data_IF_243844261292
#
_entry.id   IF_243844261292
#
_cell.length_a   1.000
_cell.length_b   1.000
_cell.length_c   1.000
_cell.angle_alpha   90.00
_cell.angle_beta   90.00
_cell.angle_gamma   90.00
#
_symmetry.space_group_name_H-M   'P 1'
#
loop_
_entity.id
_entity.type
_entity.pdbx_description
1 polymer ?
#
# COMPACT_ATOMS: atom_id res chain seq x y z
N UNK A 1 -31.14 -50.12 34.40
CA UNK A 1 -30.11 -48.80 34.47
C UNK A 1 -28.67 -49.33 33.73
N UNK A 2 -28.98 -48.23 32.43
CA UNK A 2 -27.27 -48.94 31.64
C UNK A 2 -26.78 -47.58 31.45
N UNK A 3 -25.62 -47.40 31.99
CA UNK A 3 -24.57 -46.36 31.68
C UNK A 3 -23.78 -46.61 30.59
N UNK A 4 -24.41 -45.57 29.26
CA UNK A 4 -23.27 -45.41 28.26
C UNK A 4 -22.42 -43.71 28.42
N UNK A 5 -21.26 -44.69 28.30
CA UNK A 5 -19.95 -44.10 28.41
C UNK A 5 -19.40 -43.87 26.75
N UNK A 6 -19.94 -42.23 26.31
CA UNK A 6 -19.76 -41.81 24.94
C UNK A 6 -18.02 -41.46 25.12
N UNK A 7 -17.12 -42.02 24.37
CA UNK A 7 -15.93 -41.96 24.23
C UNK A 7 -15.78 -40.51 23.33
N UNK A 8 -15.15 -40.01 23.28
CA UNK A 8 -15.04 -38.41 22.27
C UNK A 8 -13.51 -38.59 21.81
N UNK A 9 -13.87 -38.93 20.67
CA UNK A 9 -12.85 -39.19 19.82
C UNK A 9 -12.26 -38.20 19.15
N UNK A 10 -10.65 -37.81 19.73
CA UNK A 10 -10.10 -36.59 19.52
C UNK A 10 -9.36 -37.20 17.75
N UNK A 11 -9.93 -36.12 16.91
CA UNK A 11 -9.59 -36.02 15.28
C UNK A 11 -8.58 -34.90 15.12
N UNK A 12 -6.78 -35.67 15.21
CA UNK A 12 -5.99 -34.43 15.35
C UNK A 12 -6.14 -34.81 13.27
N UNK A 13 -6.21 -33.48 12.44
CA UNK A 13 -5.57 -33.32 11.20
C UNK A 13 -4.12 -32.61 11.25
N UNK A 14 -2.97 -32.98 10.64
CA UNK A 14 -2.48 -32.28 10.73
C UNK A 14 -1.99 -31.58 9.16
N UNK A 15 -1.66 -30.44 9.27
CA UNK A 15 -1.70 -29.63 8.33
C UNK A 15 -0.17 -28.82 7.49
N UNK A 16 -0.02 -29.68 6.55
CA UNK A 16 0.88 -29.79 5.64
C UNK A 16 1.20 -29.01 4.38
N UNK A 17 1.34 -27.41 4.71
CA UNK A 17 1.24 -26.89 3.52
C UNK A 17 2.51 -26.41 3.28
N UNK A 18 3.58 -27.29 2.68
CA UNK A 18 5.35 -26.80 1.54
C UNK A 18 4.67 -25.06 0.98
N UNK A 19 5.81 -24.67 1.46
CA UNK A 19 5.29 -23.31 0.52
C UNK A 19 7.08 -23.49 -0.20
N UNK A 20 6.69 -23.38 -1.01
CA UNK A 20 7.32 -23.59 -2.75
C UNK A 20 8.30 -22.54 -2.64
N UNK A 21 9.73 -22.33 -2.58
CA UNK A 21 10.72 -21.23 -3.03
C UNK A 21 10.95 -21.32 -4.24
N UNK A 22 10.52 -20.38 -4.91
CA UNK A 22 11.42 -20.24 -6.44
C UNK A 22 12.93 -19.74 -6.50
N UNK A 23 13.41 -20.54 -6.60
CA UNK A 23 15.01 -19.56 -6.71
C UNK A 23 15.26 -19.35 -8.42
N UNK A 24 15.78 -18.17 -8.49
CA UNK A 24 16.35 -17.84 -9.68
C UNK A 24 17.19 -18.79 -10.40
N UNK A 25 17.11 -18.72 -11.50
CA UNK A 25 17.89 -19.44 -12.74
C UNK A 25 17.75 -18.28 -14.28
N UNK A 26 18.68 -17.88 -14.24
CA UNK A 26 19.11 -17.02 -15.80
C UNK A 26 18.66 -17.24 -17.00
N UNK A 27 18.05 -16.42 -17.70
CA UNK A 27 18.46 -16.48 -19.55
C UNK A 27 19.63 -15.35 -19.22
N UNK A 28 20.75 -14.80 -20.57
CA UNK A 28 21.33 -14.29 -21.19
C UNK A 28 20.74 -13.97 -22.26
N UNK A 29 21.50 -12.59 -22.75
CA UNK A 29 21.77 -11.84 -23.81
C UNK A 29 21.25 -10.94 -24.57
N UNK A 30 21.32 -9.99 -24.83
CA UNK A 30 21.62 -9.27 -26.00
C UNK A 30 22.91 -7.88 -26.09
N UNK A 31 23.48 -8.19 -26.46
CA UNK A 31 24.72 -7.40 -27.42
C UNK A 31 24.33 -6.00 -27.61
N UNK A 32 24.97 -4.93 -26.95
CA UNK A 32 25.03 -3.68 -27.61
C UNK A 32 25.67 -3.64 -29.27
N UNK A 33 24.85 -2.79 -29.64
CA UNK A 33 24.86 -2.28 -31.00
C UNK A 33 24.23 -0.96 -31.10
N UNK A 34 24.87 0.13 -31.71
CA UNK A 34 24.57 0.92 -32.63
C UNK A 34 23.37 1.80 -32.15
N UNK A 35 24.39 3.11 -31.78
CA UNK A 35 24.45 3.95 -33.06
C UNK A 35 22.98 5.22 -33.11
N UNK A 36 23.20 6.32 -33.05
CA UNK A 36 22.31 7.98 -33.24
C UNK A 36 21.25 8.17 -33.92
N UNK A 37 20.35 8.35 -33.66
CA UNK A 37 19.19 9.63 -34.50
C UNK A 37 18.10 10.43 -33.40
N UNK A 38 18.74 11.54 -33.75
CA UNK A 38 17.00 12.53 -34.29
C UNK A 38 16.34 12.82 -33.11
N UNK A 39 16.21 13.93 -32.53
CA UNK A 39 15.78 15.05 -32.90
C UNK A 39 13.86 14.71 -33.53
N UNK A 40 12.95 14.85 -33.24
CA UNK A 40 11.65 15.33 -34.19
C UNK A 40 10.70 15.12 -33.16
N UNK A 41 9.99 16.48 -33.00
CA UNK A 41 8.32 16.67 -33.00
C UNK A 41 7.74 15.56 -31.78
N UNK A 42 7.48 16.49 -30.65
CA UNK A 42 6.02 16.71 -29.65
C UNK A 42 5.71 17.66 -29.18
N UNK A 43 5.07 18.17 -30.26
CA UNK A 43 3.94 19.34 -30.54
C UNK A 43 2.18 18.62 -30.30
N UNK A 44 2.16 17.62 -29.84
CA UNK A 44 0.41 17.33 -30.07
C UNK A 44 0.47 16.39 -28.49
N UNK A 45 0.58 16.92 -27.50
CA UNK A 45 0.74 16.19 -26.23
C UNK A 45 0.06 16.79 -25.38
N UNK A 46 -0.03 18.27 -24.89
CA UNK A 46 0.03 19.04 -24.10
C UNK A 46 -1.94 19.33 -23.31
N UNK A 47 -2.56 18.65 -24.30
CA UNK A 47 -4.01 18.85 -23.74
C UNK A 47 -4.56 17.53 -22.95
N UNK A 48 -3.88 16.26 -23.06
CA UNK A 48 -4.15 15.08 -22.09
C UNK A 48 -3.34 14.99 -21.12
N UNK A 49 -2.23 15.77 -20.87
CA UNK A 49 -1.75 15.72 -19.93
C UNK A 49 -2.34 16.98 -18.15
N UNK A 50 -3.12 17.74 -18.89
CA UNK A 50 -3.47 18.65 -17.89
C UNK A 50 -5.04 17.73 -17.25
N UNK A 51 -5.93 16.49 -17.91
CA UNK A 51 -7.12 16.16 -17.13
C UNK A 51 -6.35 15.20 -16.44
N UNK A 52 -5.16 14.60 -16.69
CA UNK A 52 -4.59 13.21 -16.15
C UNK A 52 -3.81 14.05 -14.65
N UNK A 53 -3.33 15.26 -14.23
CA UNK A 53 -2.82 15.87 -13.46
C UNK A 53 -3.68 16.14 -12.07
N UNK A 54 -4.94 16.28 -12.61
CA UNK A 54 -5.53 17.32 -11.51
C UNK A 54 -6.26 15.75 -10.14
N UNK A 55 -6.28 14.31 -11.15
CA UNK A 55 -6.94 13.54 -10.65
C UNK A 55 -5.62 12.29 -9.69
N UNK A 56 -4.56 12.32 -10.65
CA UNK A 56 -3.44 11.60 -10.04
C UNK A 56 -2.59 12.34 -8.93
N UNK A 57 -2.96 13.88 -9.24
CA UNK A 57 -2.25 14.41 -7.95
C UNK A 57 -3.08 14.06 -6.31
N UNK A 58 -4.22 14.13 -5.91
CA UNK A 58 -4.93 13.62 -5.34
C UNK A 58 -4.32 11.97 -4.56
N UNK A 59 -4.82 11.13 -5.67
CA UNK A 59 -4.97 10.26 -5.14
C UNK A 59 -3.59 9.45 -5.43
N UNK A 60 -2.44 9.97 -5.64
CA UNK A 60 -1.09 9.68 -5.77
C UNK A 60 -0.42 9.24 -4.39
N UNK A 61 -0.51 10.55 -3.69
CA UNK A 61 -0.11 10.33 -2.36
C UNK A 61 -0.21 9.74 -1.35
N UNK A 62 -1.87 9.29 -1.72
CA UNK A 62 -1.83 7.96 -0.68
C UNK A 62 -1.64 6.52 -1.35
N UNK A 63 -1.06 5.74 -0.91
CA UNK A 63 -0.78 4.90 -1.45
C UNK A 63 -1.98 4.00 -1.73
N UNK A 64 -1.93 3.59 -2.90
CA UNK A 64 -3.65 2.74 -3.56
C UNK A 64 -3.30 1.30 -3.19
N UNK A 65 -3.18 1.13 -1.56
CA UNK A 65 -2.97 0.08 -1.06
C UNK A 65 -4.20 -0.87 -1.23
N UNK A 66 -5.42 -0.40 -1.72
CA UNK A 66 -6.46 -0.72 -1.51
C UNK A 66 -7.62 -0.30 -2.03
N UNK A 67 -8.14 -0.99 -3.08
CA UNK A 67 -9.91 -0.77 -4.08
C UNK A 67 -10.77 -0.39 -2.88
N UNK A 68 -10.88 0.75 -2.91
CA UNK A 68 -12.00 0.88 -1.59
C UNK A 68 -13.49 1.93 -2.16
N UNK A 69 -14.65 2.06 -1.27
CA UNK A 69 -16.01 2.88 -1.81
C UNK A 69 -14.93 4.50 -2.20
N UNK A 70 -14.60 4.90 -1.32
CA UNK A 70 -14.01 6.38 -1.35
C UNK A 70 -12.69 6.25 -2.55
N UNK A 71 -12.47 5.58 -2.71
CA UNK A 71 -11.45 5.35 -4.22
C UNK A 71 -12.48 5.71 -5.67
N UNK A 72 -13.19 4.75 -5.39
CA UNK A 72 -14.33 4.55 -6.51
C UNK A 72 -15.00 6.07 -6.73
N UNK A 73 -15.82 6.58 -5.82
CA UNK A 73 -16.50 7.77 -5.96
C UNK A 73 -15.53 8.35 -6.34
N UNK A 74 -14.32 8.60 -6.26
CA UNK A 74 -13.35 9.83 -6.66
C UNK A 74 -12.99 9.45 -8.38
N UNK A 75 -13.29 8.38 -8.55
CA UNK A 75 -13.22 8.53 -10.08
C UNK A 75 -15.21 8.57 -10.50
N UNK A 76 -16.28 8.88 -10.28
CA UNK A 76 -17.13 8.23 -10.53
C UNK A 76 -17.55 9.14 -11.59
N UNK A 77 -16.52 9.99 -12.74
CA UNK A 77 -16.93 10.47 -13.82
C UNK A 77 -15.99 9.77 -14.97
N UNK A 78 -14.70 9.20 -14.75
CA UNK A 78 -14.16 8.19 -15.06
C UNK A 78 -14.44 6.86 -15.58
N UNK A 79 -15.21 6.72 -14.53
CA UNK A 79 -15.87 5.35 -14.47
C UNK A 79 -17.59 5.37 -14.30
N UNK A 80 -17.96 6.83 -15.00
CA UNK A 80 -19.54 6.94 -15.10
C UNK A 80 -20.49 6.15 -14.20
N UNK A 81 -20.19 6.28 -12.79
CA UNK A 81 -20.76 5.38 -12.22
C UNK A 81 -22.40 6.32 -12.14
N UNK A 82 -23.52 5.17 -12.42
CA UNK A 82 -25.02 5.67 -11.82
C UNK A 82 -25.12 6.04 -10.57
N UNK A 83 -26.00 6.68 -10.56
CA UNK A 83 -26.77 7.25 -8.58
C UNK A 83 -26.76 6.11 -8.27
N UNK A 84 -27.28 5.12 -8.47
CA UNK A 84 -27.48 3.84 -7.84
C UNK A 84 -26.13 3.34 -7.23
N UNK A 85 -24.95 3.22 -8.11
CA UNK A 85 -23.54 2.29 -7.49
C UNK A 85 -22.95 3.54 -6.34
N UNK A 86 -22.95 5.02 -7.07
CA UNK A 86 -22.69 5.58 -5.98
C UNK A 86 -23.20 6.10 -4.61
N UNK A 87 -24.92 5.47 -4.34
CA UNK A 87 -25.31 5.21 -3.50
C UNK A 87 -25.08 4.21 -2.71
N UNK A 88 -24.64 3.19 -3.35
CA UNK A 88 -24.27 1.79 -2.91
C UNK A 88 -22.90 1.82 -2.45
N UNK A 89 -21.83 2.38 -3.28
CA UNK A 89 -21.03 2.66 -2.74
C UNK A 89 -20.50 3.51 -1.33
N UNK A 90 -21.33 4.11 -1.36
CA UNK A 90 -21.42 5.25 -0.34
C UNK A 90 -21.86 4.60 1.03
N UNK A 91 -22.53 3.70 0.78
CA UNK A 91 -23.48 2.83 1.88
C UNK A 91 -21.93 1.79 2.64
N UNK A 92 -21.44 1.13 1.67
CA UNK A 92 -20.56 -0.08 1.86
C UNK A 92 -19.31 1.20 2.57
N UNK A 93 -19.22 2.31 2.35
CA UNK A 93 -18.08 3.23 2.84
C UNK A 93 -18.58 3.56 4.30
N UNK A 94 -19.95 3.81 4.74
CA UNK A 94 -20.48 4.02 5.78
C UNK A 94 -20.45 2.50 6.76
N UNK A 95 -20.58 1.33 6.29
CA UNK A 95 -20.75 0.60 7.28
C UNK A 95 -19.10 -0.07 7.52
N UNK A 96 -18.16 0.28 6.30
CA UNK A 96 -16.66 0.50 6.38
C UNK A 96 -16.32 1.01 7.60
N UNK A 97 -15.72 1.98 7.27
CA UNK A 97 -16.04 3.16 8.72
C UNK A 97 -16.29 2.86 10.15
N UNK A 98 -17.71 2.55 10.43
CA UNK A 98 -18.26 2.16 11.44
C UNK A 98 -17.66 0.49 11.73
N UNK A 99 -17.37 -0.55 11.26
CA UNK A 99 -16.36 -1.50 11.48
C UNK A 99 -14.54 -1.59 12.01
N UNK A 100 -14.38 -0.51 11.09
CA UNK A 100 -12.75 0.23 11.34
C UNK A 100 -12.37 0.82 12.28
N UNK A 101 -13.87 1.81 12.99
CA UNK A 101 -13.99 2.57 13.98
C UNK A 101 -13.71 1.26 14.94
N UNK A 102 -14.32 0.48 15.34
CA UNK A 102 -14.35 -0.51 16.27
C UNK A 102 -13.27 -1.52 16.47
N UNK A 103 -12.90 -1.44 15.29
CA UNK A 103 -11.22 -2.41 15.01
C UNK A 103 -10.23 -1.23 15.63
N UNK A 104 -9.95 -0.42 15.34
CA UNK A 104 -9.23 0.78 15.91
C UNK A 104 -9.24 0.96 17.67
N UNK A 105 -10.48 0.88 18.65
CA UNK A 105 -10.59 0.87 19.34
C UNK A 105 -9.84 -0.25 20.21
N UNK A 106 -10.34 -1.72 19.52
CA UNK A 106 -9.99 -2.63 19.70
C UNK A 106 -8.13 -2.98 20.33
N UNK A 107 -7.77 -2.28 18.69
CA UNK A 107 -6.00 -2.53 18.77
C UNK A 107 -5.48 -1.26 19.57
N UNK A 108 -6.34 -0.16 20.00
CA UNK A 108 -5.98 0.93 21.13
C UNK A 108 -5.38 -0.11 22.24
N UNK A 109 -6.81 -0.46 23.04
CA UNK A 109 -6.96 -1.33 23.76
C UNK A 109 -6.01 -2.19 24.13
N UNK A 110 -5.59 -2.73 22.96
CA UNK A 110 -4.51 -3.87 22.43
C UNK A 110 -2.77 -3.95 23.01
N UNK A 111 -2.84 -2.38 22.52
CA UNK A 111 -1.67 -1.32 22.66
C UNK A 111 -1.37 -1.03 24.41
N UNK A 112 -2.36 -0.84 24.43
CA UNK A 112 -2.14 -0.36 25.98
C UNK A 112 -2.23 -1.45 27.28
N UNK A 113 -2.37 -2.36 26.83
CA UNK A 113 -2.73 -3.87 27.62
C UNK A 113 -1.39 -4.66 27.00
N UNK A 114 -0.55 -4.82 26.03
CA UNK A 114 0.82 -4.79 25.75
C UNK A 114 2.18 -3.53 26.38
N UNK A 115 1.78 -2.79 26.28
CA UNK A 115 2.70 -1.51 27.32
C UNK A 115 2.62 -2.26 28.67
N UNK A 116 1.53 -2.31 29.10
CA UNK A 116 0.80 -2.64 30.75
C UNK A 116 2.43 -4.11 30.84
N UNK A 117 1.87 -5.40 30.39
CA UNK A 117 2.44 -6.35 30.61
C UNK A 117 3.93 -6.16 30.47
N UNK A 118 4.57 -5.26 29.71
CA UNK A 118 5.60 -4.90 28.85
C UNK A 118 6.48 -4.15 30.63
N UNK A 119 5.30 -3.11 30.86
CA UNK A 119 6.05 -2.63 32.59
C UNK A 119 6.21 -3.54 33.56
N UNK A 120 5.15 -4.49 33.40
CA UNK A 120 5.11 -5.43 34.68
C UNK A 120 6.33 -6.86 34.56
N UNK A 121 6.93 -6.74 33.20
CA UNK A 121 7.55 -7.91 33.11
C UNK A 121 6.77 -9.17 33.04
N UNK A 122 5.42 -9.30 32.50
CA UNK A 122 4.84 -10.20 32.35
C UNK A 122 5.18 -10.85 30.84
N UNK A 123 5.91 -11.80 31.38
CA UNK A 123 6.37 -12.20 29.62
C UNK A 123 4.93 -13.52 29.03
N UNK A 124 4.39 -13.97 29.78
CA UNK A 124 2.85 -14.88 29.57
C UNK A 124 1.97 -13.77 29.16
N UNK A 125 1.75 -13.06 29.50
CA UNK A 125 0.66 -11.96 29.06
C UNK A 125 1.20 -11.65 27.92
N UNK A 126 2.38 -11.25 27.82
CA UNK A 126 3.01 -10.58 26.40
C UNK A 126 2.88 -11.65 25.40
N UNK A 127 2.98 -13.15 25.61
CA UNK A 127 2.66 -14.28 24.64
C UNK A 127 1.96 -14.08 23.84
N UNK A 128 0.48 -13.95 24.73
CA UNK A 128 -0.52 -14.21 24.62
C UNK A 128 -1.20 -13.10 23.49
N UNK A 129 -0.87 -11.84 24.19
CA UNK A 129 -1.42 -10.00 23.33
C UNK A 129 -0.78 -10.64 22.03
N UNK A 130 0.78 -11.38 21.59
CA UNK A 130 1.17 -11.24 20.62
C UNK A 130 -0.06 -12.03 19.51
N UNK A 131 -0.70 -13.17 20.13
CA UNK A 131 -1.14 -14.23 19.54
C UNK A 131 -2.59 -13.45 18.98
N UNK A 132 -3.28 -12.61 20.36
CA UNK A 132 -4.27 -11.70 20.03
C UNK A 132 -3.81 -11.03 18.90
N UNK A 133 -3.05 -9.71 18.77
CA UNK A 133 -2.77 -9.17 18.12
C UNK A 133 -2.58 -9.57 16.33
N UNK A 134 -1.93 -10.59 16.28
CA UNK A 134 -1.88 -11.58 15.10
C UNK A 134 -3.87 -11.68 14.60
N UNK A 135 -4.38 -11.91 15.70
CA UNK A 135 -6.00 -11.99 15.00
C UNK A 135 -6.51 -10.86 14.53
N UNK A 136 -6.21 -10.23 15.37
CA UNK A 136 -6.61 -8.03 15.11
C UNK A 136 -6.22 -8.14 14.04
N UNK A 137 -5.16 -8.33 13.59
CA UNK A 137 -4.29 -7.55 12.10
C UNK A 137 -5.23 -8.92 11.14
N UNK A 138 -5.33 -10.01 11.57
CA UNK A 138 -5.89 -10.80 10.26
C UNK A 138 -7.64 -10.04 10.51
N UNK A 139 -8.32 -9.82 11.16
CA UNK A 139 -9.48 -9.25 11.19
C UNK A 139 -9.32 -8.31 10.30
N UNK A 140 -8.57 -7.09 10.80
CA UNK A 140 -8.49 -5.99 10.16
C UNK A 140 -8.26 -6.28 8.27
N UNK A 141 -7.71 -7.35 8.09
CA UNK A 141 -6.85 -7.15 6.73
C UNK A 141 -8.30 -7.86 5.95
N UNK A 142 -8.83 -8.80 6.75
CA UNK A 142 -9.94 -9.63 5.99
C UNK A 142 -11.27 -8.51 5.77
N UNK A 143 -11.44 -7.24 6.61
CA UNK A 143 -12.17 -6.51 6.88
C UNK A 143 -12.16 -6.05 5.81
N UNK A 144 -10.64 -5.15 5.24
CA UNK A 144 -10.75 -4.34 3.99
C UNK A 144 -10.84 -5.25 2.48
N UNK A 145 -10.38 -6.55 2.42
CA UNK A 145 -10.38 -7.44 1.75
C UNK A 145 -11.61 -7.41 1.05
N UNK A 146 -12.85 -7.27 1.99
CA UNK A 146 -14.20 -8.05 1.91
C UNK A 146 -14.52 -6.65 1.58
N UNK A 147 -14.57 -5.38 1.49
CA UNK A 147 -14.88 -4.45 0.74
C UNK A 147 -14.22 -3.66 -0.16
N UNK A 148 -13.19 -4.38 -0.12
CA UNK A 148 -12.44 -4.08 -2.24
C UNK A 148 -13.47 -5.16 -2.89
N UNK A 149 -13.73 -6.61 -2.20
CA UNK A 149 -14.27 -7.05 -3.46
C UNK A 149 -16.16 -6.75 -2.98
N UNK A 150 -16.51 -6.03 -2.36
CA UNK A 150 -17.79 -6.01 -2.48
C UNK A 150 -17.62 -4.11 -3.00
N UNK A 151 -16.84 -3.53 -3.33
CA UNK A 151 -16.52 -2.61 -3.81
C UNK A 151 -16.80 -2.92 -5.36
N UNK A 152 -15.99 -3.52 -5.91
CA UNK A 152 -15.82 -3.80 -6.67
C UNK A 152 -16.75 -5.06 -7.64
N UNK A 153 -17.80 -5.47 -7.11
CA UNK A 153 -18.93 -6.23 -7.36
C UNK A 153 -20.10 -5.23 -7.77
N UNK A 154 -19.86 -3.41 -7.13
CA UNK A 154 -20.85 -3.14 -7.55
C UNK A 154 -20.72 -2.20 -9.37
N UNK A 155 -19.29 -2.38 -9.60
CA UNK A 155 -19.07 -2.16 -11.24
C UNK A 155 -19.66 -3.23 -12.17
N UNK A 156 -20.06 -2.76 -13.34
CA UNK A 156 -20.10 -3.51 -14.71
C UNK A 156 -18.79 -3.97 -14.72
N UNK A 157 -19.10 -5.28 -15.75
CA UNK A 157 -17.64 -5.78 -16.49
C UNK A 157 -17.25 -4.94 -16.89
N UNK A 158 -17.19 -3.79 -17.66
CA UNK A 158 -16.71 -2.61 -18.52
C UNK A 158 -16.00 -1.50 -17.56
N UNK A 159 -16.68 -1.27 -16.82
CA UNK A 159 -16.01 0.00 -15.69
C UNK A 159 -14.64 -1.21 -15.16
N UNK A 160 -15.36 -2.23 -14.48
CA UNK A 160 -14.21 -3.15 -13.96
C UNK A 160 -12.50 -2.96 -14.75
N UNK A 161 -12.57 -3.49 -16.33
CA UNK A 161 -11.77 -3.01 -17.05
C UNK A 161 -11.38 -1.80 -17.41
N UNK A 162 -11.88 -1.06 -16.93
CA UNK A 162 -11.55 0.83 -17.19
C UNK A 162 -10.99 0.79 -15.98
N UNK A 163 -11.92 0.49 -14.86
CA UNK A 163 -10.79 0.89 -13.46
C UNK A 163 -9.40 0.06 -13.91
N UNK A 164 -9.30 -1.06 -14.25
CA UNK A 164 -7.97 -1.71 -14.05
C UNK A 164 -6.91 -1.13 -14.55
N UNK A 165 -7.08 -0.94 -15.66
CA UNK A 165 -6.41 -0.24 -17.12
C UNK A 165 -5.84 1.34 -16.47
N UNK A 166 -6.55 1.93 -15.62
CA UNK A 166 -6.62 3.39 -14.87
C UNK A 166 -5.65 3.02 -13.64
N UNK A 167 -6.09 1.67 -13.16
CA UNK A 167 -4.79 1.19 -12.19
C UNK A 167 -3.44 0.93 -12.47
N UNK A 168 -3.33 0.42 -13.67
CA UNK A 168 -2.27 0.46 -14.51
C UNK A 168 -1.07 1.54 -14.42
N UNK A 169 -2.16 2.15 -15.09
CA UNK A 169 -1.61 3.84 -15.52
C UNK A 169 -0.76 4.31 -14.39
N UNK A 170 -1.44 4.35 -13.21
CA UNK A 170 -1.20 5.14 -11.98
C UNK A 170 0.19 4.54 -11.24
N UNK A 171 -0.06 3.07 -11.33
CA UNK A 171 1.42 2.45 -11.00
C UNK A 171 2.72 2.56 -11.78
N UNK A 172 2.72 2.95 -13.15
CA UNK A 172 3.48 2.78 -14.35
C UNK A 172 3.86 4.40 -13.67
N UNK A 173 3.03 5.39 -13.49
CA UNK A 173 3.55 6.46 -12.99
C UNK A 173 4.11 6.95 -11.63
N UNK A 174 3.91 5.83 -10.89
CA UNK A 174 4.44 5.95 -9.60
C UNK A 174 5.48 5.26 -9.16
N UNK A 175 5.77 4.20 -10.57
CA UNK A 175 7.12 3.90 -10.77
C UNK A 175 8.08 4.74 -11.25
N UNK A 176 7.79 5.70 -12.58
CA UNK A 176 8.71 6.95 -12.86
C UNK A 176 8.88 7.45 -11.58
N UNK A 177 7.60 8.58 -10.82
CA UNK A 177 8.15 9.45 -10.00
C UNK A 177 9.12 8.62 -9.70
N UNK A 178 9.15 7.51 -8.30
CA UNK A 178 9.84 6.66 -7.70
C UNK A 178 11.54 6.76 -8.05
N UNK A 179 11.61 6.51 -9.09
CA UNK A 179 12.79 6.25 -9.69
C UNK A 179 13.44 7.76 -10.25
N UNK A 180 12.59 8.37 -10.56
CA UNK A 180 13.20 10.42 -10.81
C UNK A 180 13.71 10.78 -9.75
N UNK A 181 12.82 10.48 -7.88
CA UNK A 181 12.85 10.70 -7.25
C UNK A 181 14.05 10.15 -6.15
N UNK A 182 14.41 8.73 -6.96
CA UNK A 182 15.85 7.85 -6.21
C UNK A 182 17.28 8.53 -7.04
N UNK A 183 16.79 9.29 -8.23
CA UNK A 183 17.86 9.31 -9.12
C UNK A 183 18.43 11.02 -8.95
N UNK A 184 17.29 11.90 -8.09
CA UNK A 184 17.55 13.33 -7.71
C UNK A 184 18.17 13.27 -6.30
N UNK A 185 17.92 12.06 -5.61
CA UNK A 185 18.58 12.15 -4.19
C UNK A 185 19.96 11.31 -4.27
N UNK A 186 20.12 10.73 -5.31
CA UNK A 186 21.81 10.04 -5.52
C UNK A 186 22.69 11.59 -6.25
N UNK A 187 22.08 11.79 -7.03
CA UNK A 187 22.77 12.96 -7.78
C UNK A 187 22.86 14.13 -7.04
N UNK A 188 21.82 14.22 -5.85
CA UNK A 188 21.81 15.56 -4.91
C UNK A 188 23.21 15.15 -3.63
N UNK A 189 23.49 13.49 -3.39
CA UNK A 189 24.51 13.30 -2.66
C UNK A 189 25.52 13.17 -3.00
N UNK A 190 25.70 13.06 -4.21
CA UNK A 190 27.48 13.01 -4.93
C UNK A 190 27.53 14.91 -4.92
N UNK A 191 26.94 15.37 -5.21
CA UNK A 191 26.64 17.12 -5.35
C UNK A 191 27.26 17.74 -4.34
N UNK A 192 26.53 17.31 -3.14
CA UNK A 192 26.82 18.35 -1.92
C UNK A 192 27.97 17.82 -1.27
N UNK A 193 28.78 17.09 -1.20
CA UNK A 193 29.43 16.37 -0.49
C UNK A 193 30.73 17.10 -1.19
N UNK A 194 30.98 17.41 -2.42
CA UNK A 194 32.35 17.98 -3.08
C UNK A 194 32.31 19.98 -2.50
N UNK A 195 31.36 20.51 -2.52
CA UNK A 195 30.89 21.98 -1.77
C UNK A 195 31.68 22.01 -0.89
N UNK A 196 31.44 20.99 0.16
CA UNK A 196 31.67 21.52 1.86
C UNK A 196 33.14 21.19 1.66
N UNK A 197 34.21 20.62 1.27
CA UNK A 197 35.63 20.55 1.22
C UNK A 197 36.51 21.75 0.53
N UNK A 198 35.88 22.31 -0.06
CA UNK A 198 36.26 23.93 -0.72
C UNK A 198 35.97 25.35 -0.11
N UNK A 199 35.24 25.03 1.01
CA UNK A 199 35.05 26.36 2.22
C UNK A 199 36.61 26.60 2.51
N UNK A 200 37.08 27.67 2.26
CA UNK A 200 38.64 28.02 2.23
C UNK A 200 38.71 28.00 3.46
N UNK A 201 39.49 27.96 4.72
CA UNK A 201 39.52 27.92 5.92
C UNK A 201 39.06 29.24 6.29
N UNK A 202 38.44 29.72 7.57
CA UNK A 202 37.83 30.80 8.18
C UNK A 202 39.43 31.28 8.80
N UNK A 203 39.48 33.12 8.23
CA UNK A 203 40.73 33.12 8.95
C UNK A 203 40.81 33.78 10.68
N UNK A 204 41.70 33.49 10.98
CA UNK A 204 41.35 33.49 12.47
C UNK A 204 41.22 34.83 12.53
N UNK A 205 40.29 34.89 14.09
CA UNK A 205 39.39 36.01 14.89
C UNK A 205 40.35 36.60 14.67
N UNK A 206 40.71 38.22 14.58
CA UNK A 206 41.58 39.01 15.25
C UNK A 206 41.97 39.11 16.78
N UNK A 207 43.09 39.27 17.27
CA UNK A 207 43.22 39.23 18.43
C UNK A 207 42.59 40.77 19.30
N UNK A 208 41.85 40.40 20.15
CA UNK A 208 41.72 41.62 21.33
C UNK A 208 40.28 42.14 21.11
N UNK A 209 39.34 41.50 21.15
CA UNK A 209 37.78 41.84 21.67
C UNK A 209 37.56 41.83 22.67
#
# INVERSE_FOLDING_TARGET
MRKILAWATVLTLPALLAVSGVALGQEQDTTQTRGMRARRGVHAGMMGQRMGQRILGRVVMRGAGHVGPHMLLGLKEELELSEEQVSRLEQIGEDHRALMQAQMERLSEHREAMQEARAESDYDALERLIEEGGELHTGVARGLLNVERQSLEVLTDAQREKYTAWREGVEIFRRHQRDRWRQDRDHGMRGRGMRQRQRPPQPPPPPGA
#
